data_IF_249470251523
#
_entry.id   IF_249470251523
#
_cell.length_a   1.000
_cell.length_b   1.000
_cell.length_c   1.000
_cell.angle_alpha   90.00
_cell.angle_beta   90.00
_cell.angle_gamma   90.00
#
_symmetry.space_group_name_H-M   'P 1'
#
loop_
_entity.id
_entity.type
_entity.pdbx_description
1 polymer ?
#
# COMPACT_ATOMS: atom_id res chain seq x y z
N UNK A 1 -15.67 32.88 6.83
CA UNK A 1 -15.44 32.21 8.14
C UNK A 1 -13.69 31.32 8.26
N UNK A 2 -12.69 31.46 7.54
CA UNK A 2 -11.59 30.69 7.60
C UNK A 2 -10.28 31.82 7.85
N UNK A 3 -10.87 33.25 8.47
CA UNK A 3 -10.16 34.44 8.52
C UNK A 3 -9.86 34.36 10.21
N UNK A 4 -10.12 33.93 10.34
CA UNK A 4 -10.63 34.16 12.21
C UNK A 4 -9.47 33.23 12.67
N UNK A 5 -8.50 32.43 12.01
CA UNK A 5 -7.80 31.60 12.79
C UNK A 5 -6.20 31.50 12.84
N UNK A 6 -6.10 32.44 11.86
CA UNK A 6 -4.45 33.04 11.97
C UNK A 6 -3.72 33.89 12.18
N UNK A 7 -4.17 35.11 12.84
CA UNK A 7 -3.88 36.32 13.66
C UNK A 7 -2.83 36.26 15.02
N UNK A 8 -3.92 35.15 16.08
CA UNK A 8 -3.27 35.15 17.28
C UNK A 8 -2.62 33.51 17.87
N UNK A 9 -1.54 33.03 17.13
CA UNK A 9 -0.58 32.10 17.92
C UNK A 9 0.16 32.56 18.46
N UNK A 10 0.05 33.15 19.14
CA UNK A 10 0.13 33.27 20.87
C UNK A 10 0.40 31.99 21.69
N UNK A 11 1.54 31.79 22.64
CA UNK A 11 1.16 30.23 23.23
C UNK A 11 0.05 29.95 23.99
N UNK A 12 -1.06 29.72 23.43
CA UNK A 12 -2.37 29.28 24.12
C UNK A 12 -1.94 28.31 24.63
N UNK A 13 -2.72 28.15 25.69
CA UNK A 13 -2.40 26.56 26.93
C UNK A 13 -3.28 25.72 26.29
N UNK A 14 -2.50 24.70 26.02
CA UNK A 14 -2.56 23.60 25.11
C UNK A 14 -4.01 22.85 26.07
N UNK A 15 -4.59 22.81 25.76
CA UNK A 15 -5.95 22.33 26.83
C UNK A 15 -5.37 20.45 27.22
N UNK A 16 -5.66 20.46 28.45
CA UNK A 16 -5.27 19.13 28.96
C UNK A 16 -6.43 17.72 28.35
N UNK A 17 -5.76 16.97 28.53
CA UNK A 17 -6.63 15.57 28.16
C UNK A 17 -8.04 15.52 28.78
N UNK A 18 -7.79 16.09 30.38
CA UNK A 18 -9.62 16.10 31.08
C UNK A 18 -10.44 17.16 30.61
N UNK A 19 -9.81 18.45 30.51
CA UNK A 19 -10.67 19.13 29.62
C UNK A 19 -11.16 18.71 28.31
N UNK A 20 -10.54 18.22 27.60
CA UNK A 20 -10.75 17.63 26.21
C UNK A 20 -12.14 16.49 26.74
N UNK A 21 -12.12 15.33 27.11
CA UNK A 21 -12.85 14.39 28.05
C UNK A 21 -14.23 15.28 28.66
N UNK A 22 -14.06 16.09 29.13
CA UNK A 22 -15.10 17.40 30.18
C UNK A 22 -15.63 17.53 29.01
N UNK A 23 -15.55 18.26 28.13
CA UNK A 23 -15.74 18.87 26.97
C UNK A 23 -17.00 18.13 25.83
N UNK A 24 -16.28 16.43 25.84
CA UNK A 24 -16.72 15.48 24.54
C UNK A 24 -17.66 14.67 25.38
N UNK A 25 -17.87 15.05 26.54
CA UNK A 25 -18.83 14.60 27.80
C UNK A 25 -20.11 15.14 27.86
N UNK A 26 -19.51 16.56 28.21
CA UNK A 26 -20.89 17.81 28.15
C UNK A 26 -21.46 18.14 27.00
N UNK A 27 -20.83 18.20 25.96
CA UNK A 27 -21.36 18.29 24.42
C UNK A 27 -21.91 17.42 23.37
N UNK A 28 -22.07 16.04 24.47
CA UNK A 28 -22.37 14.72 23.88
C UNK A 28 -21.82 14.36 22.46
N UNK A 29 -20.54 14.89 22.28
CA UNK A 29 -19.32 14.56 21.01
C UNK A 29 -19.03 13.57 21.05
N UNK A 30 -19.18 12.48 20.42
CA UNK A 30 -18.40 11.26 20.11
C UNK A 30 -17.58 11.69 18.76
N UNK A 31 -16.27 10.84 18.61
CA UNK A 31 -15.64 10.42 17.48
C UNK A 31 -15.65 9.54 17.29
N UNK A 32 -16.81 9.77 15.84
CA UNK A 32 -17.57 9.08 15.03
C UNK A 32 -16.57 8.04 14.42
N UNK A 33 -16.17 7.22 14.89
CA UNK A 33 -15.72 5.93 14.08
C UNK A 33 -16.02 5.53 13.10
N UNK A 34 -15.30 6.25 11.78
CA UNK A 34 -16.07 5.74 10.55
C UNK A 34 -15.69 4.15 10.28
N UNK A 35 -17.37 3.61 10.44
CA UNK A 35 -17.70 2.40 10.49
C UNK A 35 -16.68 1.73 9.25
N UNK A 36 -15.79 0.25 9.71
CA UNK A 36 -14.47 -0.15 9.06
C UNK A 36 -15.31 -0.38 7.27
N UNK A 37 -14.92 0.03 6.39
CA UNK A 37 -14.53 -0.20 5.28
C UNK A 37 -15.56 -0.57 4.79
N UNK A 38 -16.43 0.47 4.79
CA UNK A 38 -17.31 1.00 3.44
C UNK A 38 -16.79 0.71 1.83
N UNK A 39 -16.87 -0.68 1.37
CA UNK A 39 -16.80 -0.73 -0.06
C UNK A 39 -17.18 0.35 -0.91
N UNK A 40 -16.40 1.28 -1.82
CA UNK A 40 -16.87 1.93 -2.27
C UNK A 40 -18.05 1.25 -3.59
N UNK A 41 -18.18 0.20 -4.11
CA UNK A 41 -19.03 -0.32 -4.72
C UNK A 41 -20.11 -0.51 -4.16
N UNK A 42 -20.19 -0.75 -2.63
CA UNK A 42 -21.26 -1.54 -1.78
C UNK A 42 -21.96 -0.12 -0.97
N UNK A 43 -21.37 1.00 -1.29
CA UNK A 43 -22.08 2.17 -0.34
C UNK A 43 -22.64 2.75 -1.92
N UNK A 44 -21.84 2.94 -3.35
CA UNK A 44 -22.22 3.22 -4.15
C UNK A 44 -23.64 2.91 -4.83
N UNK A 45 -24.04 0.99 -4.78
CA UNK A 45 -24.87 0.65 -5.15
C UNK A 45 -25.69 0.85 -4.14
N UNK A 46 -26.16 1.13 -2.35
CA UNK A 46 -27.09 1.65 -1.53
C UNK A 46 -27.59 3.06 -1.75
N UNK A 47 -26.48 3.62 -1.79
CA UNK A 47 -26.71 5.09 -1.96
C UNK A 47 -27.25 6.06 -2.83
N UNK A 48 -27.51 5.10 -4.62
CA UNK A 48 -28.11 5.35 -5.43
C UNK A 48 -29.71 5.18 -5.97
N UNK A 49 -30.25 5.70 -7.09
CA UNK A 49 -31.31 5.44 -7.57
C UNK A 49 -31.77 4.06 -8.39
N UNK A 50 -32.82 3.63 -8.04
CA UNK A 50 -33.39 2.04 -8.48
C UNK A 50 -32.79 2.33 -10.34
N UNK A 51 -32.71 2.83 -11.09
CA UNK A 51 -32.31 2.96 -12.57
C UNK A 51 -30.77 2.42 -12.44
N UNK A 52 -29.72 3.20 -11.60
CA UNK A 52 -29.00 3.00 -11.42
C UNK A 52 -28.26 1.86 -10.93
N UNK A 53 -28.96 1.45 -10.09
CA UNK A 53 -28.65 0.00 -9.55
C UNK A 53 -29.23 -1.25 -10.27
N UNK A 54 -30.07 -1.18 -11.35
CA UNK A 54 -30.93 -2.23 -11.95
C UNK A 54 -29.24 -2.66 -13.24
N UNK A 55 -28.30 -1.00 -13.64
CA UNK A 55 -27.49 -1.23 -14.65
C UNK A 55 -26.13 -1.72 -13.42
N UNK A 56 -26.04 -1.54 -11.98
CA UNK A 56 -24.84 -2.29 -11.24
C UNK A 56 -25.38 -3.35 -10.45
N UNK A 57 -26.44 -3.90 -10.57
CA UNK A 57 -26.81 -4.94 -10.00
C UNK A 57 -25.98 -6.32 -10.18
N UNK A 58 -25.98 -6.94 -11.63
CA UNK A 58 -24.64 -8.10 -11.95
C UNK A 58 -23.21 -7.40 -11.31
N UNK A 59 -22.75 -6.85 -11.56
CA UNK A 59 -21.74 -6.33 -10.77
C UNK A 59 -21.95 -6.63 -9.75
N UNK A 60 -22.87 -5.50 -8.61
CA UNK A 60 -22.58 -5.95 -7.31
C UNK A 60 -22.86 -7.40 -6.86
N UNK A 61 -23.96 -8.15 -7.39
CA UNK A 61 -24.31 -9.77 -7.12
C UNK A 61 -23.04 -10.87 -6.91
N UNK A 62 -22.35 -10.28 -8.00
CA UNK A 62 -20.86 -11.03 -8.37
C UNK A 62 -20.24 -10.69 -7.09
N UNK A 63 -19.62 -9.32 -6.65
CA UNK A 63 -18.84 -8.89 -5.68
C UNK A 63 -19.56 -9.31 -4.35
N UNK A 64 -20.20 -9.05 -4.12
CA UNK A 64 -21.14 -10.08 -2.84
C UNK A 64 -20.39 -11.53 -3.12
N UNK A 65 -21.35 -11.97 -3.92
CA UNK A 65 -20.74 -13.79 -4.06
C UNK A 65 -19.20 -13.61 -3.86
N UNK A 66 -18.46 -13.16 -4.44
CA UNK A 66 -16.95 -13.26 -4.36
C UNK A 66 -16.52 -12.93 -2.41
N UNK A 67 -16.87 -12.19 -2.10
CA UNK A 67 -16.56 -11.62 -1.12
C UNK A 67 -17.35 -12.95 0.35
N UNK A 68 -18.61 -13.57 -0.18
CA UNK A 68 -18.96 -14.67 0.60
C UNK A 68 -18.27 -15.75 0.53
N UNK A 69 -18.01 -15.75 -0.49
CA UNK A 69 -16.81 -16.90 -0.92
C UNK A 69 -15.84 -17.48 -0.15
N UNK A 70 -15.11 -16.00 -0.65
CA UNK A 70 -13.67 -15.28 0.52
C UNK A 70 -13.41 -15.94 1.62
N UNK A 71 -14.61 -14.92 2.17
CA UNK A 71 -14.94 -15.33 3.82
C UNK A 71 -15.14 -16.47 4.27
N UNK A 72 -16.13 -17.43 3.71
CA UNK A 72 -16.40 -18.75 3.80
C UNK A 72 -14.63 -19.67 3.40
N UNK A 73 -14.37 -19.55 2.76
CA UNK A 73 -12.79 -20.38 2.69
C UNK A 73 -11.88 -20.02 3.48
N UNK A 74 -11.64 -18.75 3.71
CA UNK A 74 -10.65 -18.01 4.90
C UNK A 74 -11.02 -18.43 6.28
N UNK A 75 -12.43 -18.97 6.62
CA UNK A 75 -13.14 -19.11 7.67
C UNK A 75 -12.26 -20.94 7.89
N UNK A 76 -12.92 -21.76 6.76
CA UNK A 76 -12.66 -22.77 6.45
C UNK A 76 -11.15 -23.64 6.96
N UNK A 77 -10.12 -22.26 6.02
CA UNK A 77 -8.05 -22.27 6.01
C UNK A 77 -7.96 -22.19 7.27
N UNK A 78 -8.73 -21.28 8.00
CA UNK A 78 -8.21 -20.84 9.61
C UNK A 78 -8.42 -22.28 10.35
N UNK A 79 -10.03 -22.76 10.44
CA UNK A 79 -10.22 -24.04 11.22
C UNK A 79 -9.38 -25.38 10.48
N UNK A 80 -8.96 -25.60 9.33
CA UNK A 80 -7.90 -26.90 8.84
C UNK A 80 -6.61 -26.70 9.63
N UNK A 81 -6.20 -25.25 9.28
CA UNK A 81 -4.98 -24.38 10.06
C UNK A 81 -4.75 -25.35 11.96
N UNK A 82 -5.72 -24.70 12.65
CA UNK A 82 -6.25 -25.31 13.64
C UNK A 82 -6.16 -27.01 14.22
N UNK A 83 -6.76 -27.41 13.41
CA UNK A 83 -6.66 -28.61 13.56
C UNK A 83 -5.26 -29.43 13.11
N UNK A 84 -4.74 -29.40 12.21
CA UNK A 84 -3.22 -29.55 11.91
C UNK A 84 -2.31 -28.61 11.57
N UNK A 85 -1.63 -27.81 12.70
CA UNK A 85 -0.70 -27.39 13.04
C UNK A 85 0.64 -27.65 13.00
N UNK A 86 0.80 -28.81 12.71
CA UNK A 86 1.89 -29.55 12.56
C UNK A 86 2.17 -29.48 10.74
N UNK A 87 0.98 -29.20 9.75
CA UNK A 87 1.50 -29.71 8.53
C UNK A 87 0.85 -27.99 7.87
N UNK A 88 0.28 -27.06 8.14
CA UNK A 88 -0.53 -26.24 7.75
C UNK A 88 -0.02 -24.84 8.41
N UNK A 89 0.53 -23.90 7.86
CA UNK A 89 0.40 -22.69 8.09
C UNK A 89 -0.24 -21.34 7.68
N UNK A 90 -1.17 -21.15 8.00
CA UNK A 90 -2.09 -19.84 7.34
C UNK A 90 -1.35 -18.36 7.98
N UNK A 91 -1.15 -17.87 6.71
CA UNK A 91 -1.21 -16.25 7.24
C UNK A 91 -2.06 -15.32 6.51
N UNK A 92 -2.89 -14.29 7.15
CA UNK A 92 -3.38 -13.42 5.96
C UNK A 92 -2.87 -12.12 6.35
N UNK A 93 -2.53 -11.12 5.21
CA UNK A 93 -2.38 -9.77 5.16
C UNK A 93 -3.12 -8.97 5.15
N UNK A 94 -3.37 -7.96 6.04
CA UNK A 94 -5.03 -6.67 5.95
C UNK A 94 -3.12 -5.35 5.93
N UNK A 95 -3.76 -4.37 4.95
CA UNK A 95 -2.48 -3.23 4.40
C UNK A 95 -3.14 -2.27 6.01
N UNK A 96 -4.25 -2.39 6.42
CA UNK A 96 -4.78 -1.53 7.64
C UNK A 96 -4.28 -2.05 8.81
N UNK A 97 -3.70 -3.28 8.97
CA UNK A 97 -2.90 -3.31 10.36
C UNK A 97 -1.43 -2.99 9.94
N UNK A 98 -0.74 -2.15 9.33
CA UNK A 98 0.21 -1.29 9.01
C UNK A 98 0.02 0.22 9.79
N UNK A 99 -1.09 0.69 10.03
CA UNK A 99 -1.34 1.94 10.68
C UNK A 99 -1.18 1.84 12.19
N UNK A 100 -1.03 0.28 13.35
CA UNK A 100 0.08 0.45 14.19
C UNK A 100 1.48 0.88 13.95
N UNK A 101 2.27 -0.18 12.93
CA UNK A 101 3.73 0.70 12.40
C UNK A 101 3.84 1.90 12.52
N UNK A 102 3.00 2.86 11.82
CA UNK A 102 2.20 4.45 11.53
C UNK A 102 2.45 5.20 12.66
N UNK A 103 1.73 4.11 13.75
CA UNK A 103 1.20 4.90 15.12
C UNK A 103 2.32 4.78 16.13
N UNK A 104 3.60 3.53 16.05
CA UNK A 104 5.02 3.08 16.64
C UNK A 104 5.78 4.05 16.07
N UNK A 105 6.05 4.71 14.65
CA UNK A 105 6.53 5.70 14.21
C UNK A 105 7.30 6.85 15.42
N UNK A 106 9.02 6.89 15.72
CA UNK A 106 8.89 7.64 16.73
C UNK A 106 8.98 8.49 17.04
N UNK A 107 8.05 9.10 18.30
CA UNK A 107 8.21 10.32 18.62
C UNK A 107 9.10 11.19 19.49
N UNK A 108 9.81 10.08 19.93
CA UNK A 108 10.95 10.95 20.64
C UNK A 108 12.00 11.14 20.39
N UNK A 109 12.08 10.76 19.34
CA UNK A 109 13.79 10.67 18.63
C UNK A 109 13.28 11.26 17.13
N UNK A 110 13.61 12.37 16.90
CA UNK A 110 13.57 12.65 15.35
C UNK A 110 14.10 12.50 14.47
N UNK A 111 13.48 11.88 13.42
CA UNK A 111 13.56 11.17 12.56
C UNK A 111 15.24 12.19 12.25
N UNK A 112 16.29 11.63 11.80
CA UNK A 112 17.58 11.72 10.82
C UNK A 112 17.00 11.45 9.79
N UNK A 113 17.09 12.89 9.04
CA UNK A 113 16.69 13.19 7.41
C UNK A 113 17.78 13.38 6.85
N UNK A 114 17.95 12.01 6.06
CA UNK A 114 19.47 12.24 4.95
C UNK A 114 19.03 12.68 4.29
N UNK A 115 19.48 13.69 3.53
CA UNK A 115 19.34 14.72 2.43
C UNK A 115 19.81 13.66 1.27
N UNK A 116 18.95 13.00 0.30
CA UNK A 116 19.86 12.22 -0.79
C UNK A 116 19.95 13.45 -2.27
N UNK A 117 21.57 12.92 -2.86
CA UNK A 117 21.18 13.74 -3.74
C UNK A 117 20.84 12.61 -5.50
N UNK A 118 20.74 12.60 -6.65
CA UNK A 118 20.22 11.82 -7.83
C UNK A 118 21.02 10.65 -7.79
N UNK A 119 22.34 11.00 -7.91
CA UNK A 119 23.73 9.82 -7.62
C UNK A 119 23.51 9.08 -6.35
N UNK A 120 22.53 9.23 -5.72
CA UNK A 120 22.55 7.88 -4.09
C UNK A 120 21.48 7.23 -4.68
N UNK A 121 20.82 7.20 -5.41
CA UNK A 121 20.01 6.17 -6.55
C UNK A 121 20.28 5.15 -6.86
N UNK A 122 20.01 3.87 -6.41
CA UNK A 122 20.71 2.69 -6.74
C UNK A 122 19.87 1.94 -7.26
N UNK A 123 20.55 1.15 -9.22
CA UNK A 123 19.70 0.45 -10.07
C UNK A 123 19.27 -1.21 -9.46
N UNK A 124 18.46 -1.28 -8.67
CA UNK A 124 17.86 -2.02 -8.06
C UNK A 124 16.87 -3.30 -9.13
N UNK A 125 16.48 -2.74 -9.91
CA UNK A 125 16.00 -3.06 -10.98
C UNK A 125 16.91 -3.80 -12.30
N UNK A 126 17.70 -3.27 -12.52
CA UNK A 126 19.03 -3.68 -13.07
C UNK A 126 19.66 -4.67 -12.38
N UNK A 127 19.90 -4.98 -11.19
CA UNK A 127 20.14 -5.80 -10.02
C UNK A 127 19.70 -6.96 -10.13
N UNK A 128 18.21 -6.58 -9.89
CA UNK A 128 17.40 -7.87 -9.73
C UNK A 128 17.23 -8.80 -11.21
N UNK A 129 17.20 -7.76 -12.03
CA UNK A 129 17.60 -9.15 -13.99
C UNK A 129 19.09 -9.49 -13.64
N UNK A 130 19.86 -8.48 -12.98
CA UNK A 130 21.10 -9.70 -13.27
C UNK A 130 21.04 -10.90 -12.56
N UNK A 131 20.79 -10.64 -11.20
CA UNK A 131 20.64 -12.00 -10.27
C UNK A 131 19.75 -12.87 -10.28
N UNK A 132 18.77 -12.43 -11.48
CA UNK A 132 17.75 -13.28 -11.43
C UNK A 132 16.53 -13.37 -10.86
N UNK A 133 16.40 -12.80 -10.03
CA UNK A 133 15.61 -12.45 -8.88
C UNK A 133 13.62 -12.33 -9.66
N UNK A 134 14.11 -11.81 -10.90
CA UNK A 134 12.53 -11.58 -11.45
C UNK A 134 12.34 -11.91 -12.44
N UNK A 135 13.28 -13.13 -12.78
CA UNK A 135 13.13 -14.28 -13.86
C UNK A 135 11.93 -14.56 -13.98
N UNK A 136 10.27 -14.46 -14.16
CA UNK A 136 9.00 -15.23 -13.92
C UNK A 136 9.19 -16.23 -14.26
N UNK A 137 8.97 -17.06 -12.63
CA UNK A 137 9.35 -18.57 -12.07
C UNK A 137 8.17 -18.94 -13.13
N UNK A 138 8.40 -20.41 -13.62
CA UNK A 138 7.91 -21.34 -14.57
C UNK A 138 7.07 -22.54 -13.36
N UNK A 139 6.27 -22.61 -13.35
CA UNK A 139 5.45 -23.68 -12.38
C UNK A 139 5.96 -25.12 -12.62
N UNK A 140 5.96 -25.97 -12.03
CA UNK A 140 6.62 -26.93 -12.25
C UNK A 140 6.37 -27.64 -13.42
N UNK A 141 4.93 -27.41 -14.64
CA UNK A 141 4.91 -27.78 -15.36
C UNK A 141 4.80 -26.90 -16.66
N UNK A 142 6.03 -25.97 -16.47
CA UNK A 142 6.50 -25.53 -17.31
C UNK A 142 5.84 -23.80 -17.84
N UNK A 143 4.93 -23.58 -17.21
CA UNK A 143 4.36 -22.49 -17.82
C UNK A 143 4.63 -21.04 -16.74
N UNK A 144 4.57 -19.82 -17.57
CA UNK A 144 4.77 -18.88 -16.87
C UNK A 144 3.42 -18.21 -15.71
N UNK A 145 4.34 -18.33 -14.78
CA UNK A 145 3.45 -17.81 -13.62
C UNK A 145 3.02 -16.36 -13.27
N UNK A 146 1.89 -15.43 -13.28
CA UNK A 146 1.49 -14.22 -12.89
C UNK A 146 1.32 -13.89 -11.59
N UNK A 147 2.17 -13.98 -10.70
CA UNK A 147 1.84 -13.80 -9.19
C UNK A 147 1.06 -13.20 -8.77
N UNK A 148 0.69 -11.99 -9.69
CA UNK A 148 -0.59 -10.74 -9.33
C UNK A 148 -2.05 -11.79 -9.44
N UNK A 149 -2.38 -12.85 -10.34
CA UNK A 149 -3.54 -13.68 -10.13
C UNK A 149 -3.46 -14.21 -9.32
N UNK A 150 -2.12 -14.57 -8.46
CA UNK A 150 -2.44 -15.80 -7.52
C UNK A 150 -3.58 -15.45 -6.13
N UNK A 151 -4.84 -15.97 -6.11
CA UNK A 151 -5.84 -15.85 -5.19
C UNK A 151 -5.60 -16.28 -4.00
N UNK A 152 -4.79 -17.71 -3.53
CA UNK A 152 -4.32 -18.55 -3.01
C UNK A 152 -2.84 -19.33 -2.86
N UNK A 153 -2.82 -19.51 -1.83
CA UNK A 153 -1.14 -19.65 -1.48
C UNK A 153 -1.42 -21.10 -0.35
N UNK A 154 -0.55 -22.09 -0.63
CA UNK A 154 -0.89 -23.46 0.60
C UNK A 154 0.93 -23.61 0.72
N UNK A 155 1.00 -24.07 1.91
CA UNK A 155 2.33 -24.48 1.93
C UNK A 155 2.42 -26.01 3.12
N UNK A 156 3.07 -27.29 2.25
CA UNK A 156 2.92 -28.44 3.05
C UNK A 156 4.47 -28.19 3.84
N UNK A 157 3.92 -29.07 5.05
CA UNK A 157 5.69 -29.20 5.65
C UNK A 157 6.25 -30.27 5.37
N UNK A 158 5.65 -31.06 4.78
CA UNK A 158 6.33 -32.59 4.08
C UNK A 158 7.56 -31.75 2.84
N UNK A 159 7.42 -30.70 1.94
CA UNK A 159 7.86 -29.72 1.29
C UNK A 159 8.23 -28.55 1.48
N UNK A 160 8.73 -27.92 2.52
CA UNK A 160 9.16 -26.81 2.63
C UNK A 160 9.88 -26.13 1.84
N UNK A 161 10.54 -26.68 0.32
CA UNK A 161 10.80 -25.81 -0.67
C UNK A 161 9.91 -25.32 -1.87
N UNK A 162 8.70 -26.14 -1.62
CA UNK A 162 7.39 -25.97 -2.62
C UNK A 162 6.41 -25.45 -2.18
N UNK A 163 5.62 -24.48 -3.05
CA UNK A 163 4.05 -24.06 -2.67
C UNK A 163 3.01 -24.51 -3.61
N UNK A 164 2.24 -24.28 -3.53
CA UNK A 164 0.99 -25.30 -4.23
C UNK A 164 0.04 -23.43 -4.33
N UNK A 165 -0.45 -23.09 -5.52
CA UNK A 165 -0.89 -21.58 -5.75
C UNK A 165 -2.97 -22.37 -6.94
N UNK A 166 -3.37 -21.17 -6.53
CA UNK A 166 -4.57 -21.14 -7.24
C UNK A 166 -4.28 -19.65 -8.09
N UNK A 167 -4.99 -19.53 -8.84
CA UNK A 167 -5.36 -18.24 -9.47
C UNK A 167 -6.92 -18.31 -9.16
N UNK A 168 -7.40 -18.69 -9.55
CA UNK A 168 -9.08 -18.59 -9.01
C UNK A 168 -9.66 -19.69 -7.97
N UNK A 169 -10.40 -19.12 -7.44
CA UNK A 169 -11.06 -19.60 -6.12
C UNK A 169 -12.03 -20.93 -6.53
N UNK A 170 -12.65 -20.98 -7.77
CA UNK A 170 -13.44 -22.03 -8.33
C UNK A 170 -12.50 -23.47 -8.78
N UNK A 171 -11.16 -23.08 -8.58
CA UNK A 171 -10.31 -24.29 -9.29
C UNK A 171 -10.22 -25.35 -8.40
N UNK A 172 -10.94 -26.19 -9.28
CA UNK A 172 -10.43 -27.43 -8.22
C UNK A 172 -9.43 -28.01 -7.90
N UNK A 173 -8.32 -28.46 -8.94
CA UNK A 173 -6.44 -28.26 -9.39
C UNK A 173 -5.89 -26.93 -8.35
N UNK A 174 -4.99 -27.28 -7.51
CA UNK A 174 -3.81 -25.97 -7.04
C UNK A 174 -2.26 -26.85 -7.70
N UNK A 175 -1.85 -25.58 -8.39
CA UNK A 175 -0.49 -25.52 -9.99
C UNK A 175 0.30 -25.75 -8.74
N UNK A 176 1.67 -26.12 -8.68
CA UNK A 176 2.75 -26.24 -7.82
C UNK A 176 4.31 -25.88 -8.37
N UNK A 177 5.15 -24.71 -7.25
CA UNK A 177 6.19 -24.36 -7.64
C UNK A 177 7.31 -24.52 -7.03
N UNK A 178 7.98 -25.45 -7.22
CA UNK A 178 9.34 -25.20 -6.63
C UNK A 178 10.48 -24.35 -6.47
N UNK A 179 10.62 -23.88 -5.02
CA UNK A 179 11.39 -22.79 -4.64
C UNK A 179 12.76 -23.20 -4.11
N UNK A 180 13.19 -23.70 -5.64
CA UNK A 180 14.81 -23.84 -5.91
C UNK A 180 15.43 -22.57 -5.20
N UNK A 181 16.42 -22.42 -4.28
CA UNK A 181 18.15 -21.47 -4.38
C UNK A 181 18.68 -21.62 -5.92
N UNK A 182 18.59 -21.24 -6.90
CA UNK A 182 19.46 -20.83 -8.14
C UNK A 182 20.53 -20.93 -7.51
N UNK A 183 21.83 -21.83 -7.79
CA UNK A 183 22.85 -21.95 -7.72
C UNK A 183 23.69 -20.74 -7.71
N UNK A 184 23.55 -19.80 -7.42
CA UNK A 184 24.39 -18.18 -7.95
C UNK A 184 26.10 -18.50 -7.86
N UNK A 185 26.08 -18.90 -9.06
CA UNK A 185 27.62 -18.62 -9.01
C UNK A 185 28.02 -16.79 -8.17
N UNK A 186 29.17 -16.85 -7.81
CA UNK A 186 29.58 -15.89 -7.15
C UNK A 186 29.35 -14.61 -7.90
N UNK A 187 27.83 -13.89 -7.73
CA UNK A 187 26.97 -12.76 -8.62
C UNK A 187 28.04 -11.71 -7.73
N UNK A 188 29.41 -11.68 -8.24
CA UNK A 188 29.87 -10.40 -7.89
C UNK A 188 29.25 -9.24 -9.11
N UNK A 189 27.79 -8.93 -8.60
CA UNK A 189 26.82 -7.56 -9.19
C UNK A 189 27.28 -6.46 -8.59
N UNK A 190 27.75 -5.40 -8.75
CA UNK A 190 28.21 -4.32 -8.10
C UNK A 190 26.94 -3.01 -8.72
N UNK A 191 26.04 -2.87 -7.86
CA UNK A 191 25.05 -2.09 -8.18
C UNK A 191 25.20 -0.96 -8.31
N UNK A 192 24.62 -0.52 -9.30
CA UNK A 192 24.97 0.37 -9.99
C UNK A 192 24.06 2.00 -9.84
N UNK A 193 24.96 3.39 -9.89
CA UNK A 193 23.74 4.04 -9.93
C UNK A 193 22.72 4.06 -10.88
N UNK A 194 20.75 4.49 -10.33
CA UNK A 194 19.90 4.61 -11.11
C UNK A 194 20.25 5.99 -12.01
N UNK A 195 20.70 6.93 -11.84
CA UNK A 195 20.63 8.22 -12.48
C UNK A 195 22.30 8.09 -12.24
N UNK A 196 22.74 8.57 -14.04
CA UNK A 196 23.86 9.18 -14.26
C UNK A 196 24.57 10.51 -13.96
N UNK A 197 22.67 11.12 -14.54
CA UNK A 197 23.07 12.30 -14.78
C UNK A 197 21.75 12.96 -14.23
N UNK A 198 21.53 14.46 -13.55
CA UNK A 198 20.27 15.21 -13.44
C UNK A 198 18.96 14.65 -14.12
N UNK A 199 18.18 14.14 -13.71
CA UNK A 199 16.98 13.41 -14.19
C UNK A 199 16.37 14.95 -14.73
N UNK A 200 16.14 14.98 -16.16
CA UNK A 200 14.74 16.01 -16.40
C UNK A 200 13.33 15.87 -16.04
N UNK A 201 12.99 17.10 -15.43
CA UNK A 201 11.41 16.95 -15.47
C UNK A 201 10.69 17.46 -16.32
N UNK A 202 9.39 16.98 -17.16
CA UNK A 202 8.73 17.64 -18.34
C UNK A 202 8.09 18.98 -18.02
N UNK A 203 8.26 19.51 -19.72
CA UNK A 203 8.02 21.09 -19.22
C UNK A 203 6.61 21.39 -18.53
N UNK A 204 5.41 20.08 -18.85
CA UNK A 204 4.07 20.69 -18.75
C UNK A 204 4.16 20.19 -16.91
N UNK A 205 5.20 19.59 -16.44
CA UNK A 205 5.61 19.51 -14.89
C UNK A 205 6.08 20.63 -14.24
N UNK A 206 7.21 20.87 -14.75
CA UNK A 206 8.17 22.17 -14.81
C UNK A 206 6.79 23.38 -14.49
N UNK A 207 5.90 24.00 -15.32
CA UNK A 207 4.70 24.69 -15.61
C UNK A 207 3.98 24.40 -14.23
N UNK A 208 3.43 23.04 -13.86
CA UNK A 208 2.81 23.19 -13.10
C UNK A 208 3.02 23.37 -11.41
N UNK A 209 4.49 22.55 -11.47
CA UNK A 209 5.07 23.45 -9.94
C UNK A 209 5.39 24.95 -9.85
N UNK A 210 5.65 26.13 -11.11
CA UNK A 210 5.78 27.29 -11.28
C UNK A 210 4.58 28.00 -10.33
N UNK A 211 3.59 27.06 -10.84
CA UNK A 211 1.89 27.70 -10.40
C UNK A 211 1.54 27.35 -9.43
N UNK A 212 2.55 26.58 -8.67
CA UNK A 212 2.64 26.45 -6.58
C UNK A 212 3.27 27.31 -6.04
N UNK A 213 4.41 28.17 -6.82
CA UNK A 213 5.25 29.06 -6.71
C UNK A 213 4.61 30.45 -7.07
N UNK A 214 3.76 30.55 -8.28
CA UNK A 214 3.72 31.90 -8.55
C UNK A 214 1.60 32.03 -8.19
N UNK A 215 1.21 33.29 -8.37
CA UNK A 215 -0.23 33.72 -8.14
C UNK A 215 -0.68 34.19 -6.77
N UNK A 216 -2.31 34.70 -6.80
CA UNK A 216 -2.84 35.43 -5.60
C UNK A 216 -2.72 34.86 -4.43
N UNK A 217 -2.23 33.51 -4.19
CA UNK A 217 -2.39 32.70 -3.07
C UNK A 217 -1.06 31.66 -3.37
N UNK A 218 0.07 31.67 -3.24
CA UNK A 218 1.11 30.80 -3.42
C UNK A 218 0.69 29.84 -2.62
N UNK A 219 1.28 28.34 -2.74
CA UNK A 219 1.06 27.74 -1.69
C UNK A 219 3.08 27.59 -1.11
N UNK A 220 3.79 27.66 -1.67
CA UNK A 220 5.09 27.80 -1.95
C UNK A 220 5.71 28.89 -1.78
N UNK A 221 5.70 29.38 -0.61
CA UNK A 221 6.03 30.82 0.00
C UNK A 221 7.59 31.35 0.12
N UNK A 222 7.94 30.75 0.33
CA UNK A 222 10.05 30.51 1.14
C UNK A 222 10.41 31.04 -0.22
N UNK A 223 11.34 32.06 -0.06
CA UNK A 223 12.38 32.55 -1.28
C UNK A 223 13.51 31.39 -1.85
N UNK A 224 13.67 30.44 -0.70
CA UNK A 224 14.95 29.20 -0.84
C UNK A 224 14.18 28.43 -1.60
N UNK A 225 13.06 28.47 -1.37
CA UNK A 225 12.38 26.85 -2.24
C UNK A 225 11.53 27.48 -3.29
N UNK A 226 11.25 28.49 -3.50
CA UNK A 226 10.92 29.49 -4.83
C UNK A 226 12.29 29.06 -5.89
N UNK A 227 13.11 29.55 -5.57
CA UNK A 227 14.25 29.54 -6.31
C UNK A 227 14.96 28.42 -6.31
N UNK A 228 14.78 27.59 -5.66
CA UNK A 228 14.77 25.38 -5.63
C UNK A 228 14.19 25.33 -6.96
N UNK A 229 12.91 25.38 -6.98
CA UNK A 229 11.84 24.98 -8.13
C UNK A 229 12.08 26.18 -9.39
N UNK A 230 12.69 26.77 -9.68
CA UNK A 230 13.27 28.36 -10.69
C UNK A 230 14.62 27.17 -11.38
N UNK A 231 15.37 26.53 -10.36
CA UNK A 231 16.53 26.33 -10.73
C UNK A 231 16.58 24.98 -11.37
N UNK A 232 15.07 23.62 -11.18
CA UNK A 232 15.11 22.74 -12.39
C UNK A 232 15.41 22.67 -13.11
N UNK A 233 16.44 21.23 -13.78
CA UNK A 233 16.11 21.04 -15.23
C UNK A 233 15.10 20.62 -15.37
N UNK A 234 14.57 21.13 -16.54
CA UNK A 234 13.63 20.67 -17.34
C UNK A 234 13.95 20.56 -19.10
#
# INVERSE_FOLDING_TARGET
>A
MHQMLVEDLQEEPKPSLSLYRKLFKCKNLSFHRPKKDQCSLCSTYRERTDDIKANLHETYTTHILQKQSFRAKRSERKQEAQKDALTIAFATFDLQQLIPIIKLARRRQPYIVTALSYSDFLDFKALSQNLRLLSVRKDDTGEMVDWRQMMELSFMKTDPNKFFFKTDHTAVNSRSLTLRRQVSGELHSQILPLNVTQPKISQEKYNDLMTLTAGDTPVIRLPEFVSFYRSLHH
#
